data_IF_208691100082
#
_entry.id   IF_208691100082
#
_cell.length_a   1.000
_cell.length_b   1.000
_cell.length_c   1.000
_cell.angle_alpha   90.00
_cell.angle_beta   90.00
_cell.angle_gamma   90.00
#
_symmetry.space_group_name_H-M   'P 1'
#
loop_
_entity.id
_entity.type
_entity.pdbx_description
1 polymer ?
#
# COMPACT_ATOMS: atom_id res chain seq x y z
N UNK A 1 -15.76 -24.70 11.77
CA UNK A 1 -14.31 -24.46 11.48
C UNK A 1 -14.09 -23.25 11.65
N UNK A 2 -13.07 -22.24 12.42
CA UNK A 2 -13.14 -20.72 12.56
C UNK A 2 -12.13 -21.00 11.39
N UNK A 3 -11.83 -19.37 10.70
CA UNK A 3 -11.51 -18.97 9.77
C UNK A 3 -9.65 -18.92 10.16
N UNK A 4 -9.02 -19.36 9.41
CA UNK A 4 -7.96 -19.19 9.70
C UNK A 4 -6.93 -17.62 9.43
N UNK A 5 -6.67 -17.02 10.70
CA UNK A 5 -5.98 -16.02 10.37
C UNK A 5 -4.70 -15.53 9.42
N UNK A 6 -4.86 -14.60 8.54
CA UNK A 6 -3.81 -14.20 7.76
C UNK A 6 -3.18 -13.25 8.25
N UNK A 7 -1.85 -13.75 9.15
CA UNK A 7 -1.01 -12.48 10.14
C UNK A 7 -0.02 -11.84 9.33
N UNK A 8 -0.71 -10.52 8.95
CA UNK A 8 0.14 -9.71 8.53
C UNK A 8 1.50 -8.93 8.91
N UNK A 9 1.20 -8.54 10.50
CA UNK A 9 2.33 -8.75 10.60
C UNK A 9 3.92 -9.85 10.69
N UNK A 10 3.51 -11.08 11.08
CA UNK A 10 4.30 -11.94 10.70
C UNK A 10 4.64 -11.80 9.25
N UNK A 11 3.88 -11.24 7.82
CA UNK A 11 4.29 -11.85 6.79
C UNK A 11 5.24 -10.50 6.08
N UNK A 12 4.94 -9.34 7.15
CA UNK A 12 5.80 -8.21 6.74
C UNK A 12 6.65 -8.12 7.60
N UNK A 13 7.09 -9.14 8.78
CA UNK A 13 8.39 -9.17 9.16
C UNK A 13 9.32 -9.78 8.59
N UNK A 14 8.43 -11.28 7.80
CA UNK A 14 9.37 -11.89 6.95
C UNK A 14 9.74 -11.12 5.62
N UNK A 15 9.31 -10.43 4.92
CA UNK A 15 9.43 -9.23 4.12
C UNK A 15 10.74 -8.59 4.30
N UNK A 16 10.42 -7.60 5.89
CA UNK A 16 11.65 -6.70 5.83
C UNK A 16 13.15 -7.90 6.45
N UNK A 17 13.12 -9.14 6.68
CA UNK A 17 14.27 -9.59 6.93
C UNK A 17 14.57 -10.24 6.05
N UNK A 18 13.70 -10.37 4.54
CA UNK A 18 14.56 -10.48 3.10
C UNK A 18 15.38 -9.23 2.83
N UNK A 19 14.54 -8.06 2.95
CA UNK A 19 14.44 -6.77 2.67
C UNK A 19 15.60 -6.92 2.68
N UNK A 20 16.29 -6.76 4.45
CA UNK A 20 17.71 -6.39 4.58
C UNK A 20 18.71 -7.10 3.79
N UNK A 21 18.85 -8.21 3.63
CA UNK A 21 19.67 -8.92 2.66
C UNK A 21 19.62 -8.46 1.26
N UNK A 22 18.72 -7.90 0.68
CA UNK A 22 18.73 -7.11 -0.80
C UNK A 22 19.58 -5.71 -0.49
N UNK A 23 19.16 -4.94 0.76
CA UNK A 23 19.90 -3.91 0.83
C UNK A 23 21.26 -3.80 1.09
N UNK A 24 21.82 -4.76 1.82
CA UNK A 24 23.19 -4.82 2.60
C UNK A 24 23.79 -5.27 0.50
N UNK A 25 23.27 -6.13 0.19
CA UNK A 25 23.76 -6.08 -1.15
C UNK A 25 23.84 -5.15 -2.13
N UNK A 26 22.77 -4.35 -2.35
CA UNK A 26 22.75 -2.89 -3.01
C UNK A 26 23.65 -2.23 -2.45
N UNK A 27 23.75 -2.14 -1.08
CA UNK A 27 24.85 -1.24 -0.29
C UNK A 27 26.13 -1.64 -0.89
N UNK A 28 26.79 -2.69 -0.85
CA UNK A 28 28.30 -3.17 -1.11
C UNK A 28 28.62 -3.15 -2.58
N UNK A 29 27.51 -3.46 -3.62
CA UNK A 29 27.39 -2.98 -4.93
C UNK A 29 27.75 -1.39 -5.08
N UNK A 30 26.60 -0.76 -4.62
CA UNK A 30 26.91 0.69 -4.97
C UNK A 30 27.12 1.64 -4.14
N UNK A 31 27.84 1.11 -3.18
CA UNK A 31 28.99 2.01 -2.27
C UNK A 31 27.90 3.15 -1.25
N UNK A 32 26.36 2.47 -1.28
CA UNK A 32 25.66 3.46 -0.60
C UNK A 32 24.47 2.41 -0.31
N UNK A 33 23.55 2.61 0.95
CA UNK A 33 22.47 1.84 0.86
C UNK A 33 21.05 2.91 -0.16
N UNK A 34 20.03 2.34 -0.19
CA UNK A 34 18.49 2.43 -1.06
C UNK A 34 18.56 3.61 -0.20
N UNK A 35 18.16 5.00 -0.63
CA UNK A 35 17.35 6.38 0.12
C UNK A 35 16.29 6.40 -0.25
N UNK A 36 15.17 6.21 1.08
CA UNK A 36 13.66 6.79 0.88
C UNK A 36 13.69 8.51 1.66
N UNK A 37 13.13 9.35 1.21
CA UNK A 37 12.45 10.46 1.45
C UNK A 37 11.03 10.71 1.87
N UNK A 38 10.58 11.11 3.25
CA UNK A 38 9.39 10.74 3.29
C UNK A 38 8.96 12.37 3.56
N UNK A 39 7.96 13.15 2.77
CA UNK A 39 7.37 14.27 2.98
C UNK A 39 6.07 14.53 3.68
N UNK A 40 5.90 15.49 4.89
CA UNK A 40 5.23 15.74 6.07
C UNK A 40 4.68 16.64 6.02
N UNK A 41 3.52 17.46 5.19
CA UNK A 41 3.03 18.89 5.09
C UNK A 41 1.97 18.56 6.12
N UNK A 42 1.98 19.80 7.30
CA UNK A 42 1.51 20.07 8.39
C UNK A 42 1.23 19.00 9.09
N UNK A 43 0.65 18.75 10.39
CA UNK A 43 0.80 18.51 11.70
C UNK A 43 -0.37 16.95 12.55
N UNK A 44 -0.55 16.51 10.97
CA UNK A 44 -2.03 15.75 11.37
C UNK A 44 -1.53 14.74 12.22
N UNK A 45 -1.58 14.40 13.29
CA UNK A 45 -1.09 13.46 14.50
C UNK A 45 -1.44 12.01 13.72
N UNK A 46 -2.05 11.38 12.68
CA UNK A 46 -2.17 10.48 12.48
C UNK A 46 -1.00 9.70 11.27
N UNK A 47 -1.07 10.69 10.59
CA UNK A 47 -0.36 10.89 9.42
C UNK A 47 1.52 10.75 10.08
N UNK A 48 1.49 11.80 11.18
CA UNK A 48 2.83 11.86 11.58
C UNK A 48 3.38 10.18 12.50
N UNK A 49 2.53 9.60 12.87
CA UNK A 49 2.19 7.97 13.24
C UNK A 49 3.00 7.51 12.26
N UNK A 50 1.95 7.63 10.93
CA UNK A 50 2.70 6.50 10.18
C UNK A 50 4.03 6.84 9.42
N UNK A 51 4.11 7.92 9.54
CA UNK A 51 5.53 8.63 8.97
C UNK A 51 6.46 8.12 9.86
N UNK A 52 6.69 8.08 11.37
CA UNK A 52 7.32 7.47 12.26
C UNK A 52 7.28 6.34 12.00
N UNK A 53 6.63 5.45 12.14
CA UNK A 53 6.49 3.98 11.62
C UNK A 53 7.53 3.64 10.54
N UNK A 54 6.91 4.07 9.72
CA UNK A 54 8.39 4.20 8.17
C UNK A 54 9.37 4.66 8.20
N UNK A 55 10.03 5.87 8.97
CA UNK A 55 11.07 5.76 9.44
C UNK A 55 12.14 4.37 9.87
N UNK A 56 11.11 4.31 11.05
CA UNK A 56 11.90 2.99 12.04
C UNK A 56 11.83 1.72 11.16
N UNK A 57 11.00 1.60 10.25
CA UNK A 57 11.03 0.05 9.01
C UNK A 57 12.20 0.59 8.46
N UNK A 58 12.32 1.16 7.77
CA UNK A 58 13.88 2.03 7.08
C UNK A 58 14.71 2.04 7.80
N UNK A 59 15.26 2.16 9.09
CA UNK A 59 16.05 1.95 10.16
C UNK A 59 16.12 0.67 10.14
N UNK A 60 15.49 -0.28 10.49
CA UNK A 60 15.56 -1.94 10.87
C UNK A 60 16.59 -3.15 9.79
N UNK A 61 15.82 -2.06 8.28
CA UNK A 61 16.08 -2.80 6.89
C UNK A 61 17.27 -2.20 6.30
N UNK A 62 18.02 -0.95 7.04
CA UNK A 62 19.23 -0.11 6.36
C UNK A 62 19.11 0.79 5.47
N UNK A 63 17.42 0.89 4.73
CA UNK A 63 17.31 2.35 4.17
C UNK A 63 17.70 3.66 4.71
N UNK A 64 18.31 4.27 4.23
CA UNK A 64 18.49 5.31 4.74
C UNK A 64 17.02 6.63 4.44
N UNK A 65 16.45 7.10 5.54
CA UNK A 65 15.54 7.84 5.67
C UNK A 65 15.87 9.09 5.58
N UNK A 66 14.86 10.38 5.05
CA UNK A 66 15.24 11.33 5.00
C UNK A 66 13.96 11.78 5.45
N UNK A 67 13.85 12.42 6.30
CA UNK A 67 12.51 13.01 7.22
C UNK A 67 12.06 14.40 6.73
N UNK A 68 11.22 15.20 5.96
CA UNK A 68 11.22 16.09 5.49
C UNK A 68 9.24 16.60 6.29
N UNK A 69 9.68 17.77 6.89
CA UNK A 69 8.03 18.36 7.56
C UNK A 69 7.95 19.50 7.02
N UNK A 70 7.39 20.13 6.71
CA UNK A 70 6.10 20.94 5.99
C UNK A 70 5.79 21.90 7.27
N UNK A 71 5.60 23.24 7.19
CA UNK A 71 4.46 23.89 8.24
C UNK A 71 2.91 23.43 8.06
N UNK A 72 1.74 23.63 8.10
CA UNK A 72 0.62 23.70 7.30
C UNK A 72 0.11 24.55 6.54
N UNK A 73 0.71 25.52 6.46
CA UNK A 73 0.84 26.17 5.74
C UNK A 73 1.55 27.07 5.02
N UNK A 74 2.58 25.80 4.83
CA UNK A 74 3.20 25.35 3.57
C UNK A 74 2.86 25.96 2.20
N UNK A 75 3.35 26.83 1.23
CA UNK A 75 2.68 27.02 0.05
C UNK A 75 2.74 26.08 -1.15
N UNK A 76 2.22 25.83 -2.03
CA UNK A 76 2.34 25.22 -3.21
C UNK A 76 3.53 24.88 -3.57
N UNK A 77 3.81 25.98 -3.69
CA UNK A 77 5.56 26.68 -4.44
C UNK A 77 6.69 25.69 -3.80
N UNK A 78 6.54 26.07 -2.26
CA UNK A 78 7.33 25.46 -1.56
C UNK A 78 7.19 24.23 -1.50
N UNK A 79 6.25 23.46 -1.48
CA UNK A 79 6.20 21.80 -1.52
C UNK A 79 6.78 21.09 -2.49
N UNK A 80 6.07 21.82 -4.11
CA UNK A 80 6.90 21.58 -5.01
C UNK A 80 8.43 21.58 -5.45
N UNK A 81 8.91 22.71 -4.73
CA UNK A 81 10.02 22.74 -4.74
C UNK A 81 11.12 22.01 -3.96
N UNK A 82 10.72 21.74 -2.96
CA UNK A 82 11.01 20.77 -2.15
C UNK A 82 11.08 19.38 -2.81
N UNK A 83 9.81 18.89 -3.37
CA UNK A 83 9.77 17.44 -4.34
C UNK A 83 11.04 17.65 -5.56
N UNK A 84 10.72 18.90 -5.79
CA UNK A 84 12.30 18.88 -7.36
C UNK A 84 13.17 18.70 -7.18
N UNK A 85 13.62 19.37 -5.89
CA UNK A 85 15.11 19.19 -4.87
C UNK A 85 15.47 17.19 -4.73
N UNK A 86 14.28 16.52 -4.31
CA UNK A 86 14.64 15.66 -3.76
C UNK A 86 14.32 14.28 -5.52
N UNK A 87 13.42 14.39 -6.18
CA UNK A 87 14.02 14.27 -7.55
C UNK A 87 15.54 14.12 -8.03
N UNK A 88 16.17 15.75 -7.95
CA UNK A 88 17.03 15.67 -8.26
C UNK A 88 18.95 15.26 -7.80
N UNK A 89 17.97 14.93 -6.37
CA UNK A 89 18.76 13.98 -5.51
C UNK A 89 19.31 12.63 -6.24
N UNK A 90 20.57 11.89 -6.33
CA UNK A 90 21.28 11.23 -6.58
C UNK A 90 21.42 10.47 -5.09
N UNK A 91 21.26 10.36 -3.42
CA UNK A 91 21.23 9.77 -2.31
C UNK A 91 19.51 9.37 -2.48
N UNK A 92 18.31 9.91 -2.67
CA UNK A 92 16.83 9.16 -2.81
C UNK A 92 16.54 8.45 -4.16
N UNK A 93 16.26 7.58 -3.50
CA UNK A 93 16.12 6.79 -4.58
C UNK A 93 14.42 6.35 -4.66
N UNK A 94 13.79 6.63 -3.22
CA UNK A 94 11.85 6.63 -3.19
C UNK A 94 12.09 8.00 -2.65
N UNK A 95 10.79 8.72 -2.68
CA UNK A 95 10.15 9.72 -2.37
C UNK A 95 8.44 9.19 -2.45
N UNK A 96 8.61 9.50 -1.14
CA UNK A 96 6.43 9.43 -0.31
C UNK A 96 5.84 11.01 0.23
N UNK A 97 4.90 11.19 -0.73
CA UNK A 97 5.03 12.59 0.09
C UNK A 97 3.20 12.12 0.92
N UNK A 98 3.62 12.23 2.50
CA UNK A 98 2.10 11.49 2.70
C UNK A 98 0.74 12.28 2.66
N UNK A 99 -0.20 11.57 2.32
CA UNK A 99 -1.82 12.19 2.41
C UNK A 99 -2.50 11.44 3.66
N UNK A 100 -4.12 12.75 3.37
CA UNK A 100 -3.66 13.62 3.02
C UNK A 100 -2.92 15.06 3.21
N UNK A 101 -2.91 15.59 2.36
CA UNK A 101 -1.77 17.15 2.56
C UNK A 101 -3.37 18.06 2.83
N UNK A 102 -2.63 19.33 3.79
CA UNK A 102 -3.60 20.33 3.41
C UNK A 102 -4.56 20.99 2.61
N UNK A 103 -6.00 21.51 2.98
CA UNK A 103 -6.84 21.52 2.21
C UNK A 103 -6.70 22.37 1.19
N UNK A 104 -5.58 23.15 1.14
CA UNK A 104 -4.94 24.22 -0.03
C UNK A 104 -4.10 24.25 -0.47
N UNK A 105 -3.65 22.36 -0.91
CA UNK A 105 -3.00 21.70 -1.66
C UNK A 105 -3.57 20.81 -2.30
N UNK A 106 -3.17 20.52 -3.68
CA UNK A 106 -3.87 19.21 -4.83
C UNK A 106 -2.80 18.26 -4.07
N UNK A 107 -3.26 17.32 -3.57
CA UNK A 107 -2.95 16.11 -3.32
C UNK A 107 -2.42 15.31 -4.68
N UNK A 108 -3.53 15.78 -5.92
CA UNK A 108 -3.04 14.85 -6.82
C UNK A 108 -1.87 15.29 -7.74
N UNK A 109 -1.58 16.98 -7.59
CA UNK A 109 -0.57 17.77 -8.19
C UNK A 109 0.67 17.43 -7.28
N UNK A 110 0.41 17.18 -6.27
CA UNK A 110 1.86 17.00 -5.47
C UNK A 110 2.35 15.61 -5.47
N UNK A 111 1.90 14.56 -5.88
CA UNK A 111 1.79 13.36 -6.22
C UNK A 111 2.58 13.87 -7.37
N UNK A 112 1.93 14.05 -8.79
CA UNK A 112 2.33 13.65 -9.82
C UNK A 112 3.43 14.51 -9.95
N UNK A 113 4.22 15.65 -8.85
CA UNK A 113 5.84 16.05 -8.60
C UNK A 113 6.61 15.12 -8.27
N UNK A 114 6.39 13.83 -7.78
CA UNK A 114 7.36 12.97 -7.73
C UNK A 114 7.72 12.57 -9.00
N UNK A 115 9.21 12.53 -9.53
CA UNK A 115 9.12 11.80 -10.62
C UNK A 115 8.73 9.99 -10.79
N UNK A 116 8.19 9.31 -11.96
CA UNK A 116 7.79 7.94 -11.79
C UNK A 116 8.72 7.13 -11.31
N UNK A 117 10.18 7.47 -11.56
CA UNK A 117 11.08 6.52 -11.21
C UNK A 117 11.38 6.49 -9.24
N UNK A 118 11.07 7.16 -9.24
CA UNK A 118 11.28 7.59 -7.33
C UNK A 118 9.80 7.40 -6.74
N UNK A 119 8.55 7.08 -7.27
CA UNK A 119 7.20 7.31 -6.92
C UNK A 119 7.32 6.18 -6.15
N UNK A 120 7.92 5.75 -4.80
CA UNK A 120 7.76 4.23 -3.78
C UNK A 120 6.65 4.25 -3.69
N UNK A 121 4.74 5.04 -3.78
CA UNK A 121 3.84 4.69 -3.05
C UNK A 121 3.10 4.46 -4.27
N UNK A 122 3.73 4.23 -5.46
CA UNK A 122 2.93 4.18 -6.85
C UNK A 122 1.43 4.59 -7.52
N UNK A 123 1.34 5.82 -6.75
CA UNK A 123 0.41 6.97 -7.24
C UNK A 123 0.42 7.91 -7.95
N UNK A 124 1.69 8.16 -9.20
CA UNK A 124 1.37 9.16 -9.78
C UNK A 124 0.79 8.69 -11.07
N UNK A 125 0.03 9.48 -12.14
CA UNK A 125 0.01 9.19 -13.01
C UNK A 125 0.33 8.13 -13.78
N UNK A 126 1.75 8.00 -13.95
CA UNK A 126 2.57 7.00 -14.88
C UNK A 126 2.54 5.75 -14.17
N UNK A 127 2.70 5.94 -12.56
CA UNK A 127 2.77 4.21 -12.35
C UNK A 127 1.16 3.34 -12.45
N UNK A 128 0.12 4.93 -12.50
CA UNK A 128 -1.38 4.24 -12.54
C UNK A 128 -1.09 3.89 -13.57
N UNK A 129 -0.83 4.21 -14.99
CA UNK A 129 -0.83 4.12 -16.33
C UNK A 129 -0.11 3.01 -16.81
N UNK A 130 0.99 2.74 -16.07
CA UNK A 130 2.11 1.39 -16.52
C UNK A 130 1.05 0.28 -15.52
N UNK A 131 0.37 0.11 -14.56
CA UNK A 131 0.12 -0.79 -13.90
C UNK A 131 -1.26 -1.17 -14.51
N UNK A 132 -2.14 -0.47 -15.23
CA UNK A 132 -3.46 -0.44 -16.10
C UNK A 132 -2.99 -1.29 -17.01
N UNK A 133 -1.86 -0.73 -17.70
CA UNK A 133 -1.55 -1.35 -18.79
C UNK A 133 -0.59 -2.72 -18.69
N UNK A 134 -0.49 -3.53 -17.57
CA UNK A 134 0.65 -4.22 -17.09
C UNK A 134 2.10 -4.51 -17.47
N UNK A 135 2.45 -2.73 -17.83
CA UNK A 135 3.82 -2.79 -18.04
C UNK A 135 4.56 -2.89 -16.66
N UNK A 136 5.66 -3.00 -16.67
CA UNK A 136 6.82 -2.73 -15.49
C UNK A 136 6.81 -1.14 -14.47
N UNK A 137 6.96 -1.42 -13.24
CA UNK A 137 6.89 -0.28 -12.86
C UNK A 137 6.70 -0.59 -11.37
N UNK A 138 6.67 0.44 -10.60
CA UNK A 138 6.66 0.63 -8.72
C UNK A 138 4.95 0.61 -8.98
N UNK A 139 4.35 -0.25 -7.89
CA UNK A 139 3.27 -0.14 -7.88
C UNK A 139 2.48 0.27 -6.34
N UNK A 140 1.20 0.57 -6.42
CA UNK A 140 0.76 0.84 -5.22
C UNK A 140 0.97 -0.34 -4.00
N UNK A 141 1.65 0.95 -2.75
CA UNK A 141 1.96 -0.26 -1.27
C UNK A 141 0.99 -0.95 -0.57
N UNK A 142 -0.22 -0.60 -0.60
CA UNK A 142 -1.03 -1.46 -0.10
C UNK A 142 -2.19 -2.23 -0.61
N UNK A 143 -2.26 -1.93 -2.00
CA UNK A 143 -2.67 -3.02 -3.05
C UNK A 143 -1.44 -4.24 -3.05
N UNK A 144 -0.07 -3.74 -3.32
CA UNK A 144 0.69 -4.91 -3.30
C UNK A 144 0.92 -5.70 -2.14
N UNK A 145 0.40 -5.12 -0.91
CA UNK A 145 0.45 -5.54 0.27
C UNK A 145 -0.45 -6.71 0.46
N UNK A 146 -1.14 -6.47 -0.01
CA UNK A 146 -2.67 -7.60 0.04
C UNK A 146 -2.53 -8.41 -0.98
N UNK A 147 -1.89 -8.32 -1.90
CA UNK A 147 -1.59 -9.39 -2.99
C UNK A 147 -0.48 -10.41 -2.32
N UNK A 148 0.32 -9.36 -1.61
CA UNK A 148 1.43 -10.67 -0.99
C UNK A 148 0.77 -11.44 -0.05
N UNK A 149 -0.44 -10.63 1.06
CA UNK A 149 -1.19 -11.44 1.50
C UNK A 149 -2.15 -12.51 1.81
N UNK A 150 -2.54 -12.69 0.33
CA UNK A 150 -3.35 -13.65 -0.47
C UNK A 150 -2.31 -14.48 -1.08
N UNK A 151 -1.72 -14.27 -1.70
CA UNK A 151 -0.40 -15.75 -1.99
C UNK A 151 0.48 -16.09 -0.20
N UNK A 152 0.49 -15.47 1.08
CA UNK A 152 1.09 -15.90 2.35
C UNK A 152 -0.06 -16.67 2.74
N UNK A 153 -1.74 -16.72 2.46
CA UNK A 153 -2.74 -17.00 2.61
C UNK A 153 -2.60 -18.35 1.44
N UNK A 154 -2.01 -18.62 0.35
CA UNK A 154 -2.29 -19.73 -0.55
C UNK A 154 -3.17 -19.71 -1.50
N UNK A 155 -4.00 -18.37 -1.46
CA UNK A 155 -5.22 -17.95 -2.09
C UNK A 155 -5.00 -18.30 -3.36
N UNK A 156 -5.49 -19.01 -4.55
CA UNK A 156 -5.19 -19.52 -5.42
C UNK A 156 -6.60 -18.22 -6.25
N UNK A 157 -5.77 -17.18 -6.98
CA UNK A 157 -6.39 -16.14 -7.78
C UNK A 157 -6.90 -16.63 -9.37
N UNK A 158 -6.15 -16.79 -10.24
CA UNK A 158 -6.41 -17.42 -10.98
C UNK A 158 -7.52 -18.21 -11.63
N UNK A 159 -8.58 -17.67 -12.38
CA UNK A 159 -9.83 -18.03 -12.15
C UNK A 159 -10.99 -17.77 -11.23
N UNK A 160 -10.45 -17.42 -10.04
CA UNK A 160 -11.08 -16.66 -8.98
C UNK A 160 -12.42 -15.79 -9.11
N UNK A 161 -13.79 -15.94 -8.79
CA UNK A 161 -14.39 -14.18 -8.28
C UNK A 161 -13.68 -13.44 -7.48
N UNK A 162 -13.39 -12.45 -7.78
CA UNK A 162 -12.65 -11.26 -6.52
C UNK A 162 -13.38 -10.26 -6.47
N UNK A 163 -13.96 -9.14 -5.53
CA UNK A 163 -14.92 -8.53 -4.79
C UNK A 163 -14.19 -7.37 -4.38
N UNK A 164 -13.84 -6.47 -4.78
CA UNK A 164 -13.43 -5.24 -4.41
C UNK A 164 -14.12 -4.30 -3.81
N UNK A 165 -14.21 -3.80 -2.20
CA UNK A 165 -15.11 -2.79 -2.04
C UNK A 165 -14.75 -1.96 -1.63
N UNK A 166 -14.94 -0.78 -2.74
CA UNK A 166 -14.34 0.84 -2.23
C UNK A 166 -13.86 0.49 -3.78
N UNK A 167 -13.58 2.12 -4.16
CA UNK A 167 -13.35 2.34 -5.70
C UNK A 167 -12.46 3.71 -5.73
N UNK A 168 -11.46 3.99 -4.43
CA UNK A 168 -10.63 4.86 -4.26
C UNK A 168 -9.39 4.88 -4.99
N UNK A 169 -8.33 6.07 -5.31
CA UNK A 169 -7.48 5.79 -6.63
C UNK A 169 -6.47 5.05 -5.78
N UNK A 170 -6.25 5.68 -4.27
CA UNK A 170 -5.43 4.66 -3.45
C UNK A 170 -5.44 3.31 -3.09
N UNK A 171 -6.60 2.30 -3.37
CA UNK A 171 -6.65 1.17 -3.15
C UNK A 171 -6.90 0.72 -4.05
N UNK A 172 -9.17 0.45 -4.48
CA UNK A 172 -9.59 -0.24 -4.58
C UNK A 172 -9.73 -0.15 -6.25
N UNK A 173 -9.28 0.93 -7.14
CA UNK A 173 -8.95 0.74 -8.72
C UNK A 173 -7.58 -0.24 -8.82
N UNK A 174 -6.72 -0.03 -8.09
CA UNK A 174 -5.40 -0.20 -8.17
C UNK A 174 -4.90 -1.67 -7.66
N UNK A 175 -6.31 -1.73 -6.91
CA UNK A 175 -6.59 -3.80 -6.39
C UNK A 175 -7.13 -4.42 -7.27
N UNK A 176 -7.59 -3.69 -8.19
CA UNK A 176 -8.28 -4.23 -9.30
C UNK A 176 -7.65 -4.65 -10.31
N UNK A 177 -6.82 -4.05 -10.68
CA UNK A 177 -5.83 -3.89 -11.94
C UNK A 177 -4.84 -5.24 -11.42
N UNK A 178 -4.32 -5.10 -10.47
CA UNK A 178 -3.67 -6.59 -9.34
C UNK A 178 -4.24 -7.74 -9.47
N UNK A 179 -5.38 -7.51 -9.22
CA UNK A 179 -5.86 -8.70 -9.47
C UNK A 179 -6.72 -9.47 -10.68
N UNK A 180 -6.66 -8.55 -11.63
CA UNK A 180 -6.97 -8.57 -13.19
C UNK A 180 -5.66 -9.56 -13.62
N UNK A 181 -4.90 -8.89 -13.17
CA UNK A 181 -2.98 -9.28 -13.38
C UNK A 181 -2.71 -10.36 -13.00
N UNK A 182 -3.70 -11.35 -11.74
CA UNK A 182 -3.45 -12.29 -11.69
C UNK A 182 -4.06 -13.23 -11.97
N UNK A 183 -4.78 -12.98 -13.11
CA UNK A 183 -5.95 -14.16 -13.58
C UNK A 183 -7.42 -14.05 -13.20
N UNK A 184 -7.69 -13.36 -11.91
CA UNK A 184 -9.06 -13.06 -11.33
C UNK A 184 -10.26 -12.72 -11.95
N UNK A 185 -11.40 -12.87 -12.27
CA UNK A 185 -12.43 -12.03 -12.24
C UNK A 185 -13.13 -11.09 -11.08
N UNK A 186 -12.86 -9.76 -11.35
CA UNK A 186 -13.11 -8.93 -10.60
C UNK A 186 -14.38 -8.03 -10.76
N UNK A 187 -14.78 -7.75 -9.78
CA UNK A 187 -16.20 -7.01 -9.44
C UNK A 187 -15.64 -5.81 -8.15
N UNK A 188 -15.84 -4.50 -8.87
CA UNK A 188 -15.00 -3.12 -8.17
C UNK A 188 -17.18 -3.06 -7.86
N UNK A 189 -17.22 -2.84 -6.38
CA UNK A 189 -18.35 -2.66 -5.77
C UNK A 189 -18.20 -1.14 -5.22
N UNK A 190 -19.25 -0.23 -4.67
CA UNK A 190 -19.01 0.80 -4.03
C UNK A 190 -20.72 0.82 -3.36
N UNK A 191 -21.00 2.27 -3.27
CA UNK A 191 -21.45 2.93 -2.58
C UNK A 191 -23.00 3.56 -3.58
N UNK A 192 -23.04 2.83 -4.07
CA UNK A 192 -24.09 3.01 -5.66
C UNK A 192 -24.24 1.38 -6.31
N UNK A 193 -23.74 0.23 -5.85
CA UNK A 193 -23.89 -0.80 -5.74
C UNK A 193 -25.07 -1.83 -5.42
N UNK A 194 -25.95 -1.74 -6.56
CA UNK A 194 -26.91 -2.43 -6.16
C UNK A 194 -26.83 -4.26 -5.62
N UNK A 195 -27.49 -4.47 -4.70
CA UNK A 195 -27.22 -5.86 -3.97
C UNK A 195 -26.30 -6.13 -3.84
N UNK A 196 -25.36 -5.66 -3.37
CA UNK A 196 -24.09 -5.72 -2.47
C UNK A 196 -23.81 -7.18 -2.03
N UNK A 197 -24.37 -7.46 -1.45
CA UNK A 197 -24.56 -8.56 -0.91
C UNK A 197 -24.31 -9.86 -1.06
N UNK A 198 -25.73 -9.67 -2.34
CA UNK A 198 -25.66 -11.03 -3.26
C UNK A 198 -24.16 -11.09 -3.86
N UNK A 199 -23.77 -9.97 -4.17
CA UNK A 199 -22.22 -9.47 -5.45
C UNK A 199 -21.14 -10.28 -4.41
N UNK A 200 -21.12 -10.29 -2.99
CA UNK A 200 -19.87 -10.62 -1.89
C UNK A 200 -20.30 -11.98 -1.66
N UNK A 201 -21.46 -12.75 -2.01
CA UNK A 201 -22.27 -13.85 -1.49
C UNK A 201 -21.35 -15.29 -2.65
N UNK A 202 -21.15 -14.43 -3.91
CA UNK A 202 -20.32 -15.19 -5.04
C UNK A 202 -18.94 -15.14 -5.29
N UNK A 203 -18.50 -14.48 -4.20
CA UNK A 203 -17.12 -14.37 -4.40
C UNK A 203 -16.04 -15.34 -3.86
N UNK A 204 -14.91 -15.36 -4.10
CA UNK A 204 -13.89 -16.55 -3.98
C UNK A 204 -13.29 -15.80 -2.72
N UNK A 205 -13.06 -14.16 -3.19
CA UNK A 205 -11.94 -13.62 -2.56
C UNK A 205 -12.85 -12.08 -2.02
N UNK A 206 -12.77 -10.85 -1.18
CA UNK A 206 -13.47 -10.09 -0.47
C UNK A 206 -12.60 -9.15 -0.01
N UNK A 207 -12.41 -8.41 -0.57
CA UNK A 207 -11.91 -7.21 0.05
C UNK A 207 -12.22 -5.71 0.15
N UNK A 208 -12.71 -5.32 1.33
CA UNK A 208 -12.97 -4.62 2.33
C UNK A 208 -12.15 -3.21 2.61
N UNK A 209 -12.36 -2.10 1.80
CA UNK A 209 -11.77 -0.63 2.11
C UNK A 209 -13.16 0.12 1.29
N UNK A 210 -13.63 0.73 2.54
CA UNK A 210 -14.61 1.60 2.64
C UNK A 210 -15.03 2.32 3.70
N UNK A 211 -13.75 2.14 4.50
CA UNK A 211 -13.93 3.24 5.60
C UNK A 211 -15.25 3.28 6.49
N UNK A 212 -16.02 1.90 6.95
CA UNK A 212 -16.78 2.14 7.38
C UNK A 212 -17.45 0.46 8.46
N UNK A 213 -16.86 0.65 9.69
CA UNK A 213 -16.74 -0.42 10.92
C UNK A 213 -17.40 -1.31 10.55
N UNK A 214 -17.22 -2.80 10.80
CA UNK A 214 -17.81 -3.70 10.59
C UNK A 214 -19.02 -3.75 9.58
N UNK A 215 -19.10 -3.34 8.09
CA UNK A 215 -20.19 -3.01 7.41
C UNK A 215 -20.40 -4.35 6.72
N UNK A 216 -18.96 -5.25 6.45
CA UNK A 216 -19.37 -6.63 5.70
C UNK A 216 -19.64 -7.54 6.95
N UNK A 217 -20.76 -8.03 6.83
CA UNK A 217 -21.24 -9.44 7.53
C UNK A 217 -21.30 -10.59 7.06
N UNK A 218 -21.26 -11.54 8.09
CA UNK A 218 -21.26 -12.93 8.08
C UNK A 218 -22.23 -13.63 6.67
N UNK A 219 -22.86 -13.45 6.75
CA UNK A 219 -23.95 -13.31 5.69
C UNK A 219 -23.85 -13.20 4.43
N UNK A 220 -22.63 -12.29 4.05
CA UNK A 220 -21.96 -11.76 3.28
C UNK A 220 -21.34 -12.53 2.50
N UNK A 221 -20.71 -13.48 3.05
CA UNK A 221 -19.41 -13.92 2.44
C UNK A 221 -19.98 -15.55 2.45
N UNK A 222 -19.33 -16.05 1.15
CA UNK A 222 -19.26 -17.43 0.53
C UNK A 222 -18.40 -18.27 1.32
N UNK A 223 -18.97 -19.35 2.19
CA UNK A 223 -18.37 -20.40 2.65
C UNK A 223 -17.12 -20.66 1.43
N UNK A 224 -16.29 -20.65 2.78
CA UNK A 224 -14.80 -21.16 1.86
C UNK A 224 -13.86 -19.99 1.41
N UNK A 225 -14.79 -18.80 1.54
CA UNK A 225 -14.33 -17.06 1.01
C UNK A 225 -12.22 -17.11 1.74
N UNK A 226 -11.53 -16.30 0.94
CA UNK A 226 -10.79 -15.52 1.65
C UNK A 226 -11.11 -13.80 2.15
N UNK A 227 -10.67 -13.31 3.10
CA UNK A 227 -11.53 -11.97 3.40
C UNK A 227 -10.09 -11.15 3.86
N UNK A 228 -10.06 -10.07 2.70
CA UNK A 228 -9.00 -9.08 3.01
C UNK A 228 -9.59 -7.83 3.88
N UNK A 229 -9.11 -7.65 4.87
CA UNK A 229 -9.78 -6.21 5.90
C UNK A 229 -8.74 -5.52 5.59
N UNK A 230 -9.15 -4.31 4.66
CA UNK A 230 -8.16 -2.75 5.19
C UNK A 230 -8.79 -1.35 5.74
N UNK A 231 -9.94 -2.28 6.31
CA UNK A 231 -10.74 -1.08 7.17
C UNK A 231 -9.57 -0.80 8.02
N UNK A 232 -9.33 0.54 8.61
CA UNK A 232 -8.89 1.20 10.07
C UNK A 232 -10.07 2.36 10.53
N UNK A 233 -10.74 1.83 11.38
CA UNK A 233 -11.59 3.13 11.70
C UNK A 233 -11.62 3.32 13.39
N UNK A 234 -11.78 4.15 14.12
CA UNK A 234 -12.10 4.10 15.57
C UNK A 234 -12.96 4.05 16.19
N UNK A 235 -13.21 3.10 16.81
CA UNK A 235 -14.11 2.93 17.86
C UNK A 235 -14.46 4.21 18.75
N UNK A 236 -15.66 4.89 18.66
CA UNK A 236 -15.60 6.10 19.26
C UNK A 236 -17.35 5.58 19.97
N UNK A 237 -17.52 5.64 21.35
CA UNK A 237 -16.49 5.71 22.28
C UNK A 237 -15.41 4.64 22.10
N UNK A 238 -14.41 5.42 22.79
CA UNK A 238 -13.13 3.67 23.06
C UNK A 238 -13.33 2.94 23.99
N UNK A 239 -12.99 1.62 23.66
CA UNK A 239 -13.70 0.68 24.25
C UNK A 239 -12.98 0.44 25.56
N UNK A 240 -13.57 0.38 26.79
CA UNK A 240 -12.99 0.27 28.39
C UNK A 240 -12.42 -0.80 28.96
N UNK A 241 -12.47 -2.05 27.74
CA UNK A 241 -12.34 -3.60 28.54
C UNK A 241 -11.22 -3.51 28.11
N UNK A 242 -9.99 -2.87 27.43
CA UNK A 242 -8.91 -3.37 26.86
C UNK A 242 -8.78 -4.27 25.59
N UNK A 243 -10.11 -4.03 25.06
CA UNK A 243 -10.22 -4.36 23.72
C UNK A 243 -9.28 -3.20 22.37
N UNK A 244 -8.68 -3.36 21.04
CA UNK A 244 -8.50 -2.74 20.35
C UNK A 244 -9.34 -1.22 19.98
N UNK A 245 -9.03 -0.14 20.20
CA UNK A 245 -10.12 1.37 19.63
C UNK A 245 -9.93 0.86 18.12
N UNK A 246 -9.20 0.46 17.40
CA UNK A 246 -9.41 -0.04 16.00
C UNK A 246 -9.77 -0.92 15.60
N UNK A 247 -10.93 -0.69 14.27
CA UNK A 247 -11.87 -1.86 13.96
C UNK A 247 -11.75 -2.13 12.22
N UNK A 248 -11.73 -3.01 11.66
CA UNK A 248 -12.08 -2.94 10.46
C UNK A 248 -13.47 -2.43 9.72
N UNK A 249 -13.47 -3.07 8.52
CA UNK A 249 -14.74 -2.92 7.93
C UNK A 249 -15.73 -4.12 7.52
N UNK A 250 -14.85 -5.35 7.90
CA UNK A 250 -15.43 -6.45 8.33
C UNK A 250 -15.79 -6.39 9.78
N UNK A 251 -17.05 -7.28 10.13
CA UNK A 251 -17.35 -8.11 11.58
C UNK A 251 -16.40 -8.94 11.45
N UNK A 252 -15.22 -9.10 12.48
CA UNK A 252 -14.35 -10.47 12.26
C UNK A 252 -15.10 -11.46 12.96
N UNK A 253 -16.05 -11.77 13.90
CA UNK A 253 -16.51 -12.74 14.63
C UNK A 253 -17.27 -13.44 13.72
N UNK A 254 -18.40 -12.76 12.96
CA UNK A 254 -19.49 -13.61 12.00
C UNK A 254 -18.89 -13.90 10.65
N UNK A 255 -17.74 -13.48 9.83
CA UNK A 255 -17.63 -13.39 8.95
C UNK A 255 -15.89 -14.60 9.15
N UNK A 256 -15.59 -15.01 10.20
CA UNK A 256 -15.05 -16.33 10.93
C UNK A 256 -15.42 -17.37 10.82
N UNK A 257 -16.87 -17.43 11.03
CA UNK A 257 -17.77 -18.53 10.95
C UNK A 257 -18.18 -19.12 9.30
N UNK A 258 -17.40 -18.16 8.20
CA UNK A 258 -18.39 -18.86 6.87
C UNK A 258 -16.53 -18.61 5.79
N UNK A 259 -15.39 -17.97 6.29
CA UNK A 259 -14.30 -17.96 5.87
C UNK A 259 -13.46 -19.22 5.67
N UNK A 260 -12.65 -19.05 4.92
CA UNK A 260 -11.67 -20.08 4.90
C UNK A 260 -10.41 -19.27 5.59
N UNK A 261 -10.43 -18.10 5.37
CA UNK A 261 -9.02 -17.36 6.05
C UNK A 261 -9.79 -15.47 6.24
N UNK A 262 -9.15 -14.87 6.85
CA UNK A 262 -9.39 -13.58 7.70
C UNK A 262 -8.17 -13.13 7.77
N UNK A 263 -7.86 -11.74 7.48
CA UNK A 263 -6.84 -10.71 8.39
C UNK A 263 -7.41 -10.01 9.13
N UNK A 264 -6.49 -9.93 10.67
CA UNK A 264 -7.04 -9.18 11.50
C UNK A 264 -7.12 -7.56 11.37
N UNK A 265 -8.06 -6.91 11.72
CA UNK A 265 -7.61 -5.54 12.47
C UNK A 265 -7.38 -5.16 13.68
N UNK A 266 -6.43 -4.92 14.49
CA UNK A 266 -5.19 -4.52 13.28
C UNK A 266 -4.04 -5.44 13.28
N UNK A 267 -3.40 -5.73 12.62
CA UNK A 267 -2.53 -6.43 12.17
C UNK A 267 -2.09 -7.18 11.12
N UNK A 268 -3.51 -7.03 10.16
CA UNK A 268 -3.23 -7.71 9.01
C UNK A 268 -2.62 -6.62 7.79
N UNK A 269 -3.44 -5.56 6.71
CA UNK A 269 -2.77 -4.80 6.09
C UNK A 269 -1.95 -4.05 6.29
N UNK A 270 -1.99 -3.22 7.66
CA UNK A 270 -1.27 -1.98 7.59
C UNK A 270 0.25 -2.77 8.01
N UNK A 271 0.93 -3.54 8.59
CA UNK A 271 2.04 -4.09 8.36
C UNK A 271 2.82 -4.16 7.12
N UNK A 272 2.13 -4.73 6.22
CA UNK A 272 2.15 -5.32 4.95
C UNK A 272 2.33 -3.90 3.76
N UNK A 273 1.40 -2.69 4.16
CA UNK A 273 1.71 -1.43 3.13
C UNK A 273 3.16 -0.78 3.74
N UNK A 274 3.63 -0.86 4.70
CA UNK A 274 4.68 -0.52 5.28
C UNK A 274 6.30 -1.07 4.66
N UNK A 275 5.80 -2.68 4.38
CA UNK A 275 6.94 -3.46 4.38
C UNK A 275 7.36 -3.76 2.51
N UNK A 276 5.37 -3.19 1.91
CA UNK A 276 5.77 -3.27 0.08
C UNK A 276 6.42 -2.06 -0.17
N UNK A 277 6.88 -0.67 0.66
CA UNK A 277 7.04 1.14 0.47
C UNK A 277 8.63 0.45 0.33
N UNK A 278 9.16 0.09 1.73
CA UNK A 278 10.47 -0.98 1.69
C UNK A 278 10.85 -1.53 0.16
N UNK A 279 9.90 -2.51 -0.09
CA UNK A 279 10.16 -3.05 -0.81
C UNK A 279 10.18 -2.34 -2.39
N UNK A 280 9.51 -1.21 -2.35
CA UNK A 280 9.27 -0.58 -3.31
C UNK A 280 10.59 0.38 -3.49
N UNK A 281 11.06 0.67 -2.36
CA UNK A 281 12.63 1.71 -2.64
C UNK A 281 13.89 1.11 -2.74
N UNK A 282 13.74 -0.44 -2.82
CA UNK A 282 14.78 -0.93 -3.09
C UNK A 282 14.38 -1.16 -4.13
N UNK A 283 13.51 -1.92 -4.73
CA UNK A 283 12.82 -1.98 -6.27
C UNK A 283 13.99 -0.41 -7.20
N UNK A 284 13.10 0.56 -6.53
CA UNK A 284 13.68 1.64 -7.31
C UNK A 284 14.87 2.25 -7.57
N UNK A 285 15.79 1.75 -6.32
CA UNK A 285 16.94 1.99 -6.54
C UNK A 285 17.68 1.11 -7.66
N UNK A 286 17.25 -0.31 -7.69
CA UNK A 286 18.02 -1.73 -8.24
C UNK A 286 17.57 -1.01 -10.15
N UNK A 287 16.34 -0.27 -9.98
CA UNK A 287 15.90 0.12 -11.45
C UNK A 287 16.74 1.68 -12.22
N UNK A 288 16.95 2.43 -11.14
CA UNK A 288 17.87 3.89 -10.97
C UNK A 288 19.16 3.28 -11.00
N UNK A 289 19.90 2.43 -10.60
CA UNK A 289 21.14 1.98 -10.95
C UNK A 289 21.36 1.26 -12.09
N UNK A 290 20.43 0.04 -12.59
CA UNK A 290 20.31 -0.12 -13.94
C UNK A 290 20.18 0.54 -15.06
N UNK A 291 19.57 1.78 -14.89
CA UNK A 291 19.26 2.78 -15.73
C UNK A 291 20.80 3.25 -16.28
N UNK A 292 21.80 3.75 -14.76
CA UNK A 292 22.88 4.23 -15.01
C UNK A 292 24.16 3.15 -15.40
N UNK A 293 24.16 2.25 -15.47
CA UNK A 293 24.82 1.14 -16.18
C UNK A 293 24.36 0.94 -17.38
N UNK A 294 23.37 0.90 -18.32
CA UNK A 294 23.11 1.06 -19.75
C UNK A 294 24.01 2.52 -19.96
N UNK A 295 24.88 1.77 -21.29
CA UNK A 295 25.53 2.80 -22.40
C UNK A 295 24.76 3.62 -22.86
N UNK A 296 24.52 4.92 -22.55
CA UNK A 296 23.83 6.26 -23.06
C UNK A 296 24.31 5.32 -25.07
N UNK A 297 23.33 5.15 -25.43
CA UNK A 297 23.06 4.45 -26.95
C UNK A 297 23.48 5.90 -27.62
N UNK A 298 24.67 5.97 -28.12
CA UNK A 298 25.09 7.30 -28.54
C UNK A 298 24.25 8.08 -29.63
N UNK A 299 24.11 9.01 -29.40
CA UNK A 299 22.92 9.82 -30.68
C UNK A 299 24.54 9.88 -31.67
N UNK A 300 24.21 8.71 -32.30
CA UNK A 300 24.84 9.28 -34.00
C UNK A 300 23.89 10.05 -35.09
N UNK A 301 24.01 11.17 -35.33
CA UNK A 301 23.56 12.40 -36.42
C UNK A 301 22.58 11.50 -37.37
#
# INVERSE_FOLDING_TARGET
>A
VTARRIDGTQAAAELRRALSVDVAAFAAEHGRPPGLATVLVGEDPASAVYVGAKQRACAEVGIRGFDHRLDADATRDEVLALLGRLNADDGVDGILCQLPVPAHLDGVEVTNAIAPEKDVDGLTIASAGRLALGLPGLRPCTPSGVMRLLAHAGTELAGAEAVVIGRSNLFGKPMAQLLVQADATVVVAHSKTAGLEDVCRRADVVIAAVGRPEMVRGSWIKPGATVIDVGINRRDPAPTDGSSALVGDVAPDEVAAHAAAITPVPGGVGPMTIAALLANTVEAARLQAGAHAAPQAGGSA
#
